data_IF_173604057053
#
_entry.id   IF_173604057053
#
_cell.length_a   1.000
_cell.length_b   1.000
_cell.length_c   1.000
_cell.angle_alpha   90.00
_cell.angle_beta   90.00
_cell.angle_gamma   90.00
#
_symmetry.space_group_name_H-M   'P 1'
#
loop_
_entity.id
_entity.type
_entity.pdbx_description
1 polymer ?
#
# COMPACT_ATOMS: atom_id res chain seq x y z
N UNK A 1 -12.04 14.07 -65.07
CA UNK A 1 -11.27 12.90 -64.41
C UNK A 1 -11.54 12.92 -62.65
N UNK A 2 -12.08 11.88 -62.20
CA UNK A 2 -12.34 11.92 -60.72
C UNK A 2 -11.34 11.32 -59.83
N UNK A 3 -11.18 12.27 -59.08
CA UNK A 3 -10.50 12.12 -57.86
C UNK A 3 -10.47 10.91 -57.67
N UNK A 4 -9.06 9.76 -56.77
CA UNK A 4 -9.27 8.81 -56.18
C UNK A 4 -7.79 8.37 -54.87
N UNK A 5 -8.54 9.09 -53.73
CA UNK A 5 -6.97 9.59 -52.79
C UNK A 5 -7.96 8.69 -51.66
N UNK A 6 -7.02 7.37 -51.79
CA UNK A 6 -7.27 6.22 -50.90
C UNK A 6 -6.44 6.08 -49.55
N UNK A 7 -7.02 6.99 -48.43
CA UNK A 7 -7.01 6.94 -47.28
C UNK A 7 -7.29 6.01 -47.02
N UNK A 8 -5.78 4.86 -46.57
CA UNK A 8 -6.35 3.81 -45.55
C UNK A 8 -6.32 4.03 -44.38
N UNK A 9 -7.21 4.05 -43.63
CA UNK A 9 -7.38 4.49 -42.23
C UNK A 9 -7.18 3.01 -41.39
N UNK A 10 -5.97 3.09 -41.21
CA UNK A 10 -5.04 2.35 -40.15
C UNK A 10 -6.25 2.85 -38.60
N UNK A 11 -7.09 2.33 -38.66
CA UNK A 11 -7.84 1.82 -37.19
C UNK A 11 -7.24 0.84 -36.70
N UNK A 12 -6.40 1.29 -35.27
CA UNK A 12 -5.25 0.76 -34.37
C UNK A 12 -6.70 0.95 -33.28
N UNK A 13 -7.14 -0.71 -33.05
CA UNK A 13 -7.71 -0.98 -32.14
C UNK A 13 -6.54 -0.92 -31.32
N UNK A 14 -6.89 0.01 -30.31
CA UNK A 14 -5.99 -0.18 -29.27
C UNK A 14 -6.67 -1.17 -28.52
N UNK A 15 -5.92 -2.68 -27.98
CA UNK A 15 -6.45 -3.43 -27.26
C UNK A 15 -5.79 -2.94 -26.00
N UNK A 16 -6.21 -2.16 -25.02
CA UNK A 16 -6.20 -1.51 -23.87
C UNK A 16 -6.14 -2.81 -22.89
N UNK A 17 -4.25 -2.53 -22.26
CA UNK A 17 -4.10 -3.98 -21.43
C UNK A 17 -4.59 -3.52 -21.04
N UNK A 18 -5.68 -4.27 -19.92
CA UNK A 18 -6.38 -4.25 -19.03
C UNK A 18 -5.50 -4.93 -18.09
N UNK A 19 -4.03 -4.75 -17.75
CA UNK A 19 -3.26 -5.61 -16.99
C UNK A 19 -3.67 -5.22 -15.52
N UNK A 20 -3.55 -5.73 -14.56
CA UNK A 20 -4.03 -5.83 -13.26
C UNK A 20 -2.41 -5.35 -12.86
N UNK A 21 -1.57 -4.24 -12.32
CA UNK A 21 -0.63 -3.93 -11.66
C UNK A 21 -0.37 -3.89 -10.27
N UNK A 22 0.62 -4.78 -9.58
CA UNK A 22 0.84 -5.05 -8.48
C UNK A 22 2.04 -4.56 -7.73
N UNK A 23 2.25 -3.49 -6.83
CA UNK A 23 3.30 -3.28 -6.17
C UNK A 23 2.57 -3.96 -5.04
N UNK A 24 4.41 -4.62 -4.15
CA UNK A 24 4.44 -5.26 -2.91
C UNK A 24 5.20 -4.08 -2.01
N UNK A 25 5.90 -4.12 -1.20
CA UNK A 25 6.48 -3.65 -0.24
C UNK A 25 6.62 -3.58 0.96
N UNK A 26 7.93 -3.97 2.03
CA UNK A 26 7.50 -4.21 3.55
C UNK A 26 8.68 -3.00 4.29
N UNK A 27 8.41 -2.48 5.40
CA UNK A 27 8.84 -1.61 6.11
C UNK A 27 9.00 -2.08 7.39
N UNK A 28 10.23 -2.10 8.16
CA UNK A 28 10.55 -2.76 9.33
C UNK A 28 9.68 -1.42 10.56
N UNK A 29 9.09 -1.55 10.90
CA UNK A 29 8.63 -0.87 11.81
C UNK A 29 8.61 -1.22 13.62
N UNK A 30 9.94 -1.86 13.95
CA UNK A 30 9.73 -2.56 15.30
C UNK A 30 10.41 -1.13 15.94
N UNK A 31 9.37 -1.15 17.30
CA UNK A 31 9.56 -0.18 17.92
C UNK A 31 11.23 -0.24 18.57
N UNK A 32 11.87 1.06 19.43
CA UNK A 32 13.16 0.94 19.85
C UNK A 32 12.74 -0.29 21.41
N UNK A 33 13.97 -1.15 21.76
CA UNK A 33 13.58 -1.82 23.16
C UNK A 33 13.34 -0.74 24.12
N UNK A 34 12.63 -1.12 25.16
CA UNK A 34 12.29 -0.49 25.94
C UNK A 34 10.94 0.10 25.80
N UNK A 35 10.64 -0.57 24.75
CA UNK A 35 9.11 0.03 24.64
C UNK A 35 7.96 -0.83 25.47
N UNK A 36 6.86 0.49 25.74
CA UNK A 36 5.86 -0.02 26.20
C UNK A 36 5.12 -1.46 25.40
N UNK A 37 5.09 -2.81 26.28
CA UNK A 37 4.48 -3.79 25.24
C UNK A 37 2.73 -3.43 25.22
N UNK A 38 2.28 -4.00 24.08
CA UNK A 38 0.78 -3.87 23.99
C UNK A 38 0.11 -4.62 24.91
N UNK A 39 -1.29 -5.21 24.82
CA UNK A 39 -2.20 -6.31 25.05
C UNK A 39 -2.35 -7.05 26.14
N UNK A 40 -1.33 -6.67 27.00
CA UNK A 40 -1.39 -7.38 28.49
C UNK A 40 -1.69 -6.46 29.80
N UNK A 41 -2.46 -5.88 30.16
CA UNK A 41 -2.33 -4.81 31.30
C UNK A 41 -1.67 -5.40 32.39
N UNK A 42 -1.77 -6.30 32.96
CA UNK A 42 -0.90 -7.36 33.98
C UNK A 42 0.42 -7.39 34.03
N UNK A 43 1.20 -6.69 32.65
CA UNK A 43 2.61 -6.62 32.45
C UNK A 43 3.15 -5.00 33.91
N UNK A 44 2.62 -4.83 33.97
CA UNK A 44 2.62 -3.30 34.78
C UNK A 44 4.25 -2.60 34.09
N UNK A 45 5.12 -1.84 34.53
CA UNK A 45 6.03 -1.70 33.99
C UNK A 45 6.99 -2.10 33.01
N UNK A 46 6.73 -3.19 32.79
CA UNK A 46 7.52 -4.15 32.25
C UNK A 46 7.43 -4.07 30.87
N UNK A 47 8.88 -3.61 29.87
CA UNK A 47 8.86 -3.43 28.49
C UNK A 47 9.65 -4.11 27.74
N UNK A 48 10.10 -3.72 26.61
CA UNK A 48 10.37 -5.14 25.79
C UNK A 48 11.91 -5.06 26.01
N UNK A 49 12.51 -5.99 25.90
CA UNK A 49 13.85 -6.37 26.69
C UNK A 49 14.76 -7.09 25.48
N UNK A 50 14.05 -7.66 24.51
CA UNK A 50 14.20 -7.80 23.41
C UNK A 50 13.86 -7.91 21.93
N UNK A 51 14.02 -8.55 20.77
CA UNK A 51 13.76 -8.63 19.56
C UNK A 51 13.16 -9.99 19.34
N UNK A 52 12.54 -10.65 19.37
CA UNK A 52 12.50 -12.44 18.49
C UNK A 52 12.25 -11.88 17.42
N UNK A 53 11.07 -11.49 16.80
CA UNK A 53 10.78 -11.16 15.35
C UNK A 53 10.78 -9.28 15.29
N UNK A 54 11.44 -9.42 13.91
CA UNK A 54 10.77 -8.06 13.27
C UNK A 54 9.26 -7.59 13.06
N UNK A 55 8.68 -6.42 13.64
CA UNK A 55 7.62 -6.04 13.04
C UNK A 55 7.14 -5.32 11.55
N UNK A 56 6.91 -5.69 11.29
CA UNK A 56 6.52 -4.84 9.69
C UNK A 56 5.65 -4.20 9.90
N UNK A 57 5.41 -3.08 8.63
CA UNK A 57 4.25 -2.68 8.10
C UNK A 57 4.07 -3.35 6.18
N UNK A 58 3.25 -4.07 6.08
CA UNK A 58 3.20 -4.41 4.62
C UNK A 58 2.03 -3.51 3.99
N UNK A 59 2.37 -4.10 2.64
CA UNK A 59 1.51 -2.92 1.62
C UNK A 59 1.56 -3.93 0.13
N UNK A 60 0.23 -4.26 0.10
CA UNK A 60 0.11 -4.73 -1.82
C UNK A 60 -0.56 -3.53 -2.13
N UNK A 61 -0.24 -2.63 -3.41
CA UNK A 61 -1.03 -2.19 -3.96
C UNK A 61 -1.66 -2.35 -5.58
N UNK A 62 -2.75 -2.49 -5.96
CA UNK A 62 -3.58 -3.23 -7.15
C UNK A 62 -3.67 -1.76 -7.85
N UNK A 63 -3.44 -1.62 -8.90
CA UNK A 63 -3.79 -0.94 -9.83
C UNK A 63 -3.98 -1.24 -11.17
N UNK A 64 -5.45 -0.96 -11.46
CA UNK A 64 -6.23 -1.50 -13.12
C UNK A 64 -6.59 -0.24 -13.46
N UNK A 65 -6.29 0.61 -14.87
CA UNK A 65 -6.32 1.28 -15.41
C UNK A 65 -6.23 2.69 -14.49
N UNK A 66 -7.57 3.55 -14.45
CA UNK A 66 -7.38 4.65 -13.44
C UNK A 66 -7.80 4.55 -11.72
N UNK A 67 -7.57 3.33 -11.71
CA UNK A 67 -8.11 2.41 -10.46
C UNK A 67 -7.02 2.08 -9.64
N UNK A 68 -7.05 3.00 -8.01
CA UNK A 68 -5.61 1.96 -7.37
C UNK A 68 -6.03 2.05 -6.01
N UNK A 69 -5.78 0.78 -5.68
CA UNK A 69 -6.66 0.11 -3.97
C UNK A 69 -5.16 -0.68 -3.50
N UNK A 70 -4.92 0.14 -2.01
CA UNK A 70 -3.54 -0.24 -1.16
C UNK A 70 -4.11 -1.12 -0.12
N UNK A 71 -3.49 -2.49 -0.03
CA UNK A 71 -4.13 -2.84 1.54
C UNK A 71 -2.71 -3.23 2.44
N UNK A 72 -2.93 -2.70 3.55
CA UNK A 72 -1.92 -2.14 4.11
C UNK A 72 -2.16 -3.27 5.47
N UNK A 73 -1.06 -3.97 5.75
CA UNK A 73 -1.32 -4.91 7.43
C UNK A 73 -0.36 -4.21 8.07
N UNK A 74 -0.20 -4.10 9.59
CA UNK A 74 0.68 -3.66 10.28
C UNK A 74 1.00 -5.07 11.33
N UNK A 75 1.59 -5.64 11.80
CA UNK A 75 2.47 -6.33 12.84
C UNK A 75 2.11 -5.96 14.13
N UNK A 76 0.93 -5.29 14.26
CA UNK A 76 0.80 -4.36 15.54
C UNK A 76 -1.03 -5.32 16.09
N UNK A 77 -1.15 -4.82 17.32
CA UNK A 77 -2.32 -5.21 18.04
C UNK A 77 -3.94 -4.67 17.57
N UNK A 78 -3.13 -3.10 17.80
CA UNK A 78 -3.92 -2.34 17.19
C UNK A 78 -3.28 -1.51 16.42
N UNK A 79 -4.04 -0.21 15.44
CA UNK A 79 -4.06 1.19 15.09
C UNK A 79 -5.26 1.89 15.56
N UNK A 80 -4.82 3.21 16.43
CA UNK A 80 -6.15 4.02 16.19
C UNK A 80 -6.55 4.77 15.35
N UNK A 81 -7.84 4.97 14.84
CA UNK A 81 -8.66 5.07 13.72
C UNK A 81 -7.77 6.92 13.04
N UNK A 82 -7.50 7.73 14.34
CA UNK A 82 -6.55 9.07 13.53
C UNK A 82 -5.42 8.64 13.20
N UNK A 83 -4.50 7.43 13.27
CA UNK A 83 -3.66 7.51 13.02
C UNK A 83 -3.65 6.96 11.71
N UNK A 84 -5.05 6.29 10.88
CA UNK A 84 -5.85 5.56 9.71
C UNK A 84 -6.20 6.82 9.12
N UNK A 85 -6.46 7.54 9.21
CA UNK A 85 -6.91 8.91 8.70
C UNK A 85 -5.66 9.75 8.21
N UNK A 86 -4.67 9.96 9.35
CA UNK A 86 -3.25 10.85 8.61
C UNK A 86 -2.68 9.48 7.53
N UNK A 87 -2.61 8.29 7.60
CA UNK A 87 -1.97 7.35 6.71
C UNK A 87 -2.35 7.62 5.78
N UNK A 88 -3.84 7.43 5.46
CA UNK A 88 -4.86 7.96 4.16
C UNK A 88 -4.48 9.40 3.46
N UNK A 89 -4.48 10.35 4.14
CA UNK A 89 -4.10 11.58 3.64
C UNK A 89 -2.64 11.66 3.00
N UNK A 90 -2.03 11.19 3.97
CA UNK A 90 -0.56 11.11 3.48
C UNK A 90 -0.07 10.21 2.32
N UNK A 91 -0.93 9.48 1.69
CA UNK A 91 -0.28 8.63 0.99
C UNK A 91 -1.26 9.07 -0.09
N UNK A 92 -2.46 9.47 -0.09
CA UNK A 92 -3.18 10.26 -1.25
C UNK A 92 -2.41 11.57 -1.88
N UNK A 93 -1.69 12.48 -0.67
CA UNK A 93 -0.54 13.70 -1.12
C UNK A 93 0.39 13.28 -1.96
N UNK A 94 0.67 11.62 -1.53
CA UNK A 94 1.84 11.71 -2.27
C UNK A 94 1.30 10.57 -3.33
N UNK A 95 0.78 10.67 -4.19
CA UNK A 95 0.42 9.96 -5.65
C UNK A 95 0.15 10.87 -6.54
#
# INVERSE_FOLDING_TARGET
MIKSLFIVGLLICQVGYSGLMVGVAKRDITPPLGSAMYGYGMRGDNVSEGVHDTLFAKAVVLESGTETVAIVTLDMGQIQMENVHRIREQTKANC
#
